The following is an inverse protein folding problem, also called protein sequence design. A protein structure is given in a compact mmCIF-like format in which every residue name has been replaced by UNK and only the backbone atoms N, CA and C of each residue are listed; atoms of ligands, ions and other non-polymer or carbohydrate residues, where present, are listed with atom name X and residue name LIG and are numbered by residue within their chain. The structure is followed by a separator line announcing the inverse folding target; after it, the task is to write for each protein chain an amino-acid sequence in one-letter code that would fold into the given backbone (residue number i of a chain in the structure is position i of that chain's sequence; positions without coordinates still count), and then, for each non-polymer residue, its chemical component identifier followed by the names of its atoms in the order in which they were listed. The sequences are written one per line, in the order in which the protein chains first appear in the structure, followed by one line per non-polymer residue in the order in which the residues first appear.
data_IF_631316921523
#
_entry.id   IF_631316921523
#
_cell.length_a   1.000
_cell.length_b   1.000
_cell.length_c   1.000
_cell.angle_alpha   90.00
_cell.angle_beta   90.00
_cell.angle_gamma   90.00
#
_symmetry.space_group_name_H-M   'P 1'
#
loop_
_entity.id
_entity.type
_entity.pdbx_description
1 polymer ?
#
# COMPACT_ATOMS: atom_id res chain seq x y z
N UNK A 1 17.07 9.27 53.29
CA UNK A 1 17.35 8.82 52.00
C UNK A 1 17.02 7.76 51.69
N UNK A 2 16.42 8.20 50.11
CA UNK A 2 16.46 7.15 49.01
C UNK A 2 15.60 5.70 48.88
N UNK A 3 14.49 6.16 47.40
CA UNK A 3 13.79 5.37 47.34
C UNK A 3 14.09 4.01 46.41
N UNK A 4 13.17 2.79 46.42
CA UNK A 4 13.40 2.34 45.04
C UNK A 4 11.85 1.25 45.51
N UNK A 5 10.97 2.02 44.06
CA UNK A 5 9.85 1.29 44.59
C UNK A 5 10.34 0.71 42.85
N UNK A 6 9.94 -0.85 42.89
CA UNK A 6 10.19 -1.35 41.57
C UNK A 6 9.39 -2.38 41.28
N UNK A 7 8.06 -2.34 40.78
CA UNK A 7 6.92 -3.12 40.82
C UNK A 7 7.33 -4.38 39.66
N UNK A 8 6.87 -5.82 40.16
CA UNK A 8 6.70 -7.29 39.33
C UNK A 8 6.71 -6.64 37.99
N UNK A 9 7.46 -7.54 36.98
CA UNK A 9 6.93 -7.18 36.05
C UNK A 9 6.09 -8.85 35.57
N UNK A 10 4.81 -8.42 35.06
CA UNK A 10 4.17 -9.29 34.46
C UNK A 10 4.38 -9.61 32.60
N UNK A 11 5.06 -10.81 32.41
CA UNK A 11 4.95 -11.06 31.20
C UNK A 11 3.84 -11.90 30.68
N UNK A 12 3.25 -10.13 30.30
CA UNK A 12 2.35 -10.59 29.00
C UNK A 12 2.59 -10.87 27.52
N UNK A 13 2.54 -11.97 27.58
CA UNK A 13 2.66 -12.72 26.06
C UNK A 13 1.29 -12.43 25.46
N UNK A 14 2.24 -11.24 24.43
CA UNK A 14 1.41 -10.51 23.05
C UNK A 14 1.31 -11.98 22.22
N UNK A 15 0.39 -12.92 22.20
CA UNK A 15 0.11 -14.05 21.12
C UNK A 15 -0.04 -12.90 19.93
N UNK A 16 0.75 -12.99 19.30
CA UNK A 16 0.74 -12.07 17.65
C UNK A 16 0.32 -13.34 17.05
N UNK A 17 -0.94 -13.63 16.86
CA UNK A 17 -1.52 -14.01 15.28
C UNK A 17 -1.62 -13.69 14.45
N UNK A 18 -0.21 -13.60 13.59
CA UNK A 18 0.32 -13.12 12.47
C UNK A 18 -1.25 -13.89 11.53
N UNK A 19 -2.18 -13.09 11.33
CA UNK A 19 -3.14 -13.72 10.05
C UNK A 19 -2.44 -13.58 8.62
N UNK A 20 -2.02 -15.07 8.15
CA UNK A 20 -1.43 -14.97 7.14
C UNK A 20 -2.04 -14.52 5.63
N UNK A 21 -2.22 -13.51 5.31
CA UNK A 21 -2.55 -12.87 3.94
C UNK A 21 -2.22 -13.77 2.92
N UNK A 22 -3.49 -14.37 2.58
CA UNK A 22 -2.62 -14.88 1.57
C UNK A 22 -2.53 -14.21 0.06
N UNK A 23 -1.19 -14.53 -0.55
CA UNK A 23 -0.69 -13.65 -1.69
C UNK A 23 -1.86 -14.76 -2.59
N UNK A 24 -2.42 -13.63 -3.23
CA UNK A 24 -2.77 -14.05 -4.63
C UNK A 24 -1.67 -14.64 -5.29
N UNK A 25 -2.02 -15.66 -6.51
CA UNK A 25 -1.37 -16.06 -7.14
C UNK A 25 -0.68 -15.05 -8.08
N UNK A 26 0.45 -14.45 -8.22
CA UNK A 26 0.81 -13.70 -8.86
C UNK A 26 1.59 -14.51 -10.19
N UNK A 27 0.67 -14.61 -11.34
CA UNK A 27 1.51 -15.10 -12.55
C UNK A 27 3.34 -15.29 -12.48
N UNK A 28 3.78 -16.55 -12.58
CA UNK A 28 5.21 -16.74 -11.86
C UNK A 28 5.98 -15.81 -13.03
N UNK A 29 5.57 -15.23 -14.21
CA UNK A 29 6.35 -14.14 -14.90
C UNK A 29 5.68 -13.59 -15.39
N UNK A 30 5.00 -12.54 -14.44
CA UNK A 30 4.71 -11.11 -14.23
C UNK A 30 5.85 -9.92 -13.76
N UNK A 31 6.32 -9.27 -14.61
CA UNK A 31 6.91 -8.28 -14.50
C UNK A 31 6.63 -6.98 -13.48
N UNK A 32 5.66 -6.82 -13.70
CA UNK A 32 4.74 -5.73 -12.80
C UNK A 32 3.72 -6.39 -11.97
N UNK A 33 3.75 -5.62 -11.28
CA UNK A 33 2.80 -6.71 -9.79
C UNK A 33 0.98 -6.72 -10.19
N UNK A 34 1.02 -8.13 -10.78
CA UNK A 34 0.18 -8.48 -11.68
C UNK A 34 -1.23 -8.49 -10.14
N UNK A 35 -2.49 -8.02 -10.96
CA UNK A 35 -3.67 -8.27 -10.26
C UNK A 35 -3.85 -6.84 -9.03
N UNK A 36 -4.71 -6.99 -8.71
CA UNK A 36 -5.34 -5.95 -7.52
C UNK A 36 -5.14 -5.98 -6.22
N UNK A 37 -3.84 -5.46 -5.64
CA UNK A 37 -3.48 -5.50 -3.93
C UNK A 37 -4.12 -4.55 -3.13
N UNK A 38 -4.72 -5.12 -1.97
CA UNK A 38 -5.09 -3.96 -0.83
C UNK A 38 -4.55 -4.38 -0.06
N UNK A 39 -4.16 -3.07 0.34
CA UNK A 39 -3.28 -3.01 1.80
C UNK A 39 -4.18 -1.80 2.75
N UNK A 40 -4.33 -1.81 4.24
CA UNK A 40 -5.29 -1.21 4.77
C UNK A 40 -4.00 -0.44 5.78
N UNK A 41 -3.29 0.89 5.34
CA UNK A 41 -1.92 1.59 5.35
C UNK A 41 -2.37 1.76 7.35
N UNK A 42 -1.38 1.69 8.10
CA UNK A 42 -1.31 2.49 9.63
C UNK A 42 -1.89 3.83 9.63
N UNK A 43 -2.18 4.44 8.66
CA UNK A 43 -2.83 6.16 8.86
C UNK A 43 -4.11 5.77 8.66
N UNK A 44 -4.67 4.65 8.34
CA UNK A 44 -6.13 4.25 7.99
C UNK A 44 -6.46 4.42 7.16
N UNK A 45 -7.95 4.40 6.34
CA UNK A 45 -8.01 3.93 5.19
C UNK A 45 -7.85 2.48 4.35
N UNK A 46 -7.94 2.64 2.60
CA UNK A 46 -7.71 1.62 2.24
C UNK A 46 -7.05 1.72 0.53
N UNK A 47 -5.99 0.86 0.73
CA UNK A 47 -5.17 1.47 -0.38
C UNK A 47 -5.04 0.03 -1.39
N UNK A 48 -5.63 -0.03 -2.62
CA UNK A 48 -5.46 -0.68 -3.82
C UNK A 48 -4.45 -0.13 -4.94
N UNK A 49 -3.35 -1.58 -4.96
CA UNK A 49 -3.00 -1.07 -6.31
C UNK A 49 -1.93 -2.06 -7.13
N UNK A 50 -1.53 -2.31 -7.95
CA UNK A 50 -0.78 -3.10 -9.23
C UNK A 50 -1.48 -2.90 -10.39
N UNK A 51 -1.54 -4.30 -11.22
CA UNK A 51 -1.35 -3.96 -12.85
C UNK A 51 -2.36 -5.28 -13.12
N UNK A 52 -3.47 -4.22 -13.35
CA UNK A 52 -4.73 -5.44 -14.31
C UNK A 52 -5.23 -4.61 -15.59
N UNK A 53 -6.06 -4.61 -16.30
CA UNK A 53 -6.30 -4.28 -17.50
C UNK A 53 -5.43 -3.39 -18.61
N UNK A 54 -4.24 -4.20 -18.96
CA UNK A 54 -3.31 -2.90 -19.23
C UNK A 54 -2.91 -1.32 -18.63
N UNK A 55 -3.14 -1.55 -17.41
CA UNK A 55 -2.43 -0.61 -16.58
C UNK A 55 -1.79 -0.38 -15.10
N UNK A 56 -1.32 0.35 -15.10
CA UNK A 56 -0.41 0.36 -13.82
C UNK A 56 -1.56 0.90 -12.90
N UNK A 57 -2.11 1.17 -11.63
CA UNK A 57 -2.44 1.87 -10.57
C UNK A 57 -2.46 2.16 -9.28
N UNK A 58 -2.54 3.18 -8.43
CA UNK A 58 -2.79 3.25 -6.99
C UNK A 58 -4.22 3.84 -6.98
N UNK A 59 -5.16 3.80 -6.04
CA UNK A 59 -6.25 4.21 -5.23
C UNK A 59 -6.18 3.84 -3.62
N UNK A 60 -5.98 5.14 -3.56
CA UNK A 60 -6.25 5.36 -1.94
C UNK A 60 -7.32 5.91 -1.46
N UNK A 61 -8.01 5.59 -0.39
CA UNK A 61 -8.86 6.25 0.24
C UNK A 61 -8.61 6.44 1.59
N UNK A 62 -9.03 7.70 2.21
CA UNK A 62 -8.91 7.51 3.52
C UNK A 62 -9.71 9.00 3.93
N UNK A 63 -10.01 8.96 5.28
CA UNK A 63 -10.68 10.24 6.06
C UNK A 63 -10.00 11.29 6.16
N UNK A 64 -8.64 11.66 5.25
CA UNK A 64 -7.93 13.09 5.72
C UNK A 64 -7.67 13.50 3.95
N UNK A 65 -7.01 14.66 3.88
CA UNK A 65 -6.53 14.94 2.49
C UNK A 65 -5.49 13.92 2.13
N UNK A 66 -5.16 13.85 1.12
CA UNK A 66 -4.35 12.28 0.30
C UNK A 66 -4.23 12.61 -1.12
N UNK A 67 -3.00 11.49 -1.65
CA UNK A 67 -2.95 11.12 -2.89
C UNK A 67 -2.55 10.05 -3.21
N UNK A 68 -2.39 9.78 -4.59
CA UNK A 68 -1.66 8.47 -4.96
C UNK A 68 -1.07 8.91 -6.14
N UNK A 69 0.06 7.62 -6.39
CA UNK A 69 1.03 7.57 -7.05
C UNK A 69 1.88 6.28 -8.32
N UNK A 70 1.97 6.28 -9.20
CA UNK A 70 2.56 5.51 -9.64
C UNK A 70 3.35 5.40 -10.88
N UNK A 71 4.58 4.48 -10.72
CA UNK A 71 5.58 4.68 -11.44
C UNK A 71 5.76 3.78 -12.54
N UNK A 72 5.57 3.79 -13.37
CA UNK A 72 6.14 2.54 -14.29
C UNK A 72 7.01 3.03 -15.51
N UNK A 73 7.91 2.12 -15.61
CA UNK A 73 9.62 2.60 -16.43
C UNK A 73 9.61 4.07 -16.46
N UNK A 74 10.44 4.02 -15.59
CA UNK A 74 10.46 5.93 -15.06
C UNK A 74 9.69 6.95 -14.96
N UNK A 75 8.60 6.67 -15.30
CA UNK A 75 7.42 7.87 -15.85
C UNK A 75 6.35 7.88 -14.36
N UNK A 76 6.55 9.14 -13.89
CA UNK A 76 5.72 9.20 -13.31
C UNK A 76 4.04 10.03 -13.08
N UNK A 77 2.91 9.11 -12.86
CA UNK A 77 2.05 9.85 -12.49
C UNK A 77 1.36 9.74 -11.09
N UNK A 78 0.68 11.25 -11.08
CA UNK A 78 0.52 11.57 -10.05
C UNK A 78 -0.85 12.09 -9.60
N UNK A 79 -1.49 11.72 -8.96
CA UNK A 79 -3.46 12.73 -8.77
C UNK A 79 -2.81 14.30 -7.58
N UNK A 80 -3.66 14.93 -7.92
CA UNK A 80 -3.70 16.02 -7.03
C UNK A 80 -4.21 15.71 -5.73
N UNK A 81 -3.97 16.51 -4.73
CA UNK A 81 -4.33 15.94 -3.42
C UNK A 81 -5.64 15.94 -3.54
N UNK A 82 -6.88 14.81 -3.35
CA UNK A 82 -7.84 14.64 -2.91
C UNK A 82 -8.49 15.12 -1.51
N UNK A 83 -9.51 14.78 -1.85
CA UNK A 83 -10.54 15.33 -0.42
C UNK A 83 -10.50 14.49 0.17
N UNK A 84 -10.87 14.10 1.87
CA UNK A 84 -11.54 13.12 2.63
C UNK A 84 -11.83 12.53 2.48
N UNK A 85 -12.24 10.98 2.07
CA UNK A 85 -13.11 10.20 2.11
C UNK A 85 -13.55 10.11 0.32
N UNK A 86 -12.63 10.39 -0.35
CA UNK A 86 -12.48 10.62 -1.63
C UNK A 86 -11.62 9.84 -2.35
N UNK A 87 -11.78 8.71 -3.28
CA UNK A 87 -10.92 8.01 -3.72
C UNK A 87 -9.57 8.90 -4.46
N UNK A 88 -8.79 8.51 -4.14
CA UNK A 88 -7.32 9.51 -4.95
C UNK A 88 -7.15 8.18 -6.44
N UNK A 89 -6.91 9.07 -7.45
CA UNK A 89 -6.58 7.84 -8.56
C UNK A 89 -5.25 8.56 -9.43
N UNK A 90 -4.11 7.21 -9.14
CA UNK A 90 -3.16 7.79 -10.30
C UNK A 90 -3.49 5.92 -11.00
N UNK A 91 -3.07 6.05 -12.58
CA UNK A 91 -3.08 5.00 -13.29
C UNK A 91 -2.22 5.78 -14.60
N UNK A 92 -1.84 4.48 -15.12
CA UNK A 92 -1.00 4.87 -16.49
C UNK A 92 -0.89 3.19 -17.38
N UNK A 93 -1.41 3.38 -18.42
CA UNK A 93 -1.18 2.35 -19.39
C UNK A 93 -0.18 1.52 -19.51
N UNK A 94 0.58 0.35 -19.39
CA UNK A 94 1.12 -0.18 -19.29
C UNK A 94 0.95 -1.63 -20.05
N UNK A 95 2.21 -2.30 -20.31
CA UNK A 95 2.09 -3.48 -20.93
C UNK A 95 3.10 -4.46 -20.21
N UNK A 96 3.19 -5.63 -19.62
CA UNK A 96 3.67 -6.47 -18.96
C UNK A 96 4.70 -7.37 -20.20
N UNK A 97 6.22 -6.94 -20.55
CA UNK A 97 6.91 -7.27 -21.00
C UNK A 97 8.73 -7.71 -20.02
N UNK A 98 9.01 -8.30 -20.88
CA UNK A 98 10.10 -8.71 -20.08
C UNK A 98 11.26 -7.26 -19.64
N UNK A 99 11.75 -7.20 -18.11
CA UNK A 99 12.48 -6.14 -17.85
C UNK A 99 11.34 -4.95 -17.43
N UNK A 100 10.01 -4.75 -17.85
CA UNK A 100 9.20 -3.95 -16.88
C UNK A 100 9.27 -3.49 -15.62
N UNK A 101 8.71 -2.60 -15.22
CA UNK A 101 8.97 -2.02 -13.70
C UNK A 101 8.45 -0.99 -13.10
N UNK A 102 7.92 -1.34 -12.51
CA UNK A 102 6.63 -0.51 -11.69
C UNK A 102 6.77 0.15 -9.82
N UNK A 103 6.05 0.96 -9.79
CA UNK A 103 6.11 1.09 -8.43
C UNK A 103 5.02 1.83 -7.84
N UNK A 104 4.57 1.96 -6.64
CA UNK A 104 3.12 2.14 -6.31
C UNK A 104 3.38 2.88 -5.00
N UNK A 105 2.39 4.13 -5.10
CA UNK A 105 2.79 5.09 -3.45
C UNK A 105 1.22 6.03 -3.38
N UNK A 106 1.33 5.77 -1.57
CA UNK A 106 0.15 6.76 -1.31
C UNK A 106 0.58 7.83 -0.38
N UNK A 107 0.17 8.94 -0.32
CA UNK A 107 0.86 9.50 0.83
C UNK A 107 -0.80 10.53 1.06
N UNK A 108 -0.21 11.37 2.81
CA UNK A 108 -1.23 12.27 2.69
C UNK A 108 -0.55 13.45 2.97
N UNK A 109 -1.71 14.47 1.73
CA UNK A 109 -1.30 15.84 2.22
C UNK A 109 -1.99 16.62 3.42
#
# INVERSE_FOLDING_TARGET
MLRKKIATAALGVFAATGLMLQAAPTPANAWLASGVHTQYPATGGIWQYGFWNAAVRSYYTVNRNHGSTVVVEGQTVRSVCTAAGRTSIAEKFALNWWGATDAYYYRTC
#
